data_IF_008052378985
#
_entry.id   IF_008052378985
#
_cell.length_a   1.000
_cell.length_b   1.000
_cell.length_c   1.000
_cell.angle_alpha   90.00
_cell.angle_beta   90.00
_cell.angle_gamma   90.00
#
_symmetry.space_group_name_H-M   'P 1'
#
loop_
_entity.id
_entity.type
_entity.pdbx_description
1 polymer ?
#
# COMPACT_ATOMS: atom_id res chain seq x y z
N UNK A 1 -19.68 -9.96 -16.90
CA UNK A 1 -19.57 -8.66 -17.41
C UNK A 1 -18.46 -7.83 -16.51
N UNK A 2 -16.72 -7.52 -17.27
CA UNK A 2 -16.20 -7.15 -16.17
C UNK A 2 -17.06 -5.52 -15.88
N UNK A 3 -16.71 -4.63 -14.25
CA UNK A 3 -16.67 -4.26 -13.98
C UNK A 3 -15.40 -2.75 -13.99
N UNK A 4 -15.91 -1.84 -15.19
CA UNK A 4 -14.69 -0.92 -15.09
C UNK A 4 -14.39 0.16 -14.07
N UNK A 5 -15.31 0.38 -13.10
CA UNK A 5 -15.68 1.25 -12.23
C UNK A 5 -14.85 0.97 -10.80
N UNK A 6 -15.25 -0.26 -10.69
CA UNK A 6 -14.71 -1.29 -9.35
C UNK A 6 -14.05 -2.76 -9.77
N UNK A 7 -12.72 -2.52 -10.14
CA UNK A 7 -12.70 -3.98 -10.96
C UNK A 7 -12.21 -4.60 -10.02
N UNK A 8 -12.51 -6.18 -10.29
CA UNK A 8 -11.80 -6.99 -9.38
C UNK A 8 -10.25 -6.91 -9.10
N UNK A 9 -9.35 -6.60 -9.17
CA UNK A 9 -8.20 -6.86 -8.78
C UNK A 9 -7.64 -5.49 -7.35
N UNK A 10 -8.97 -4.42 -7.17
CA UNK A 10 -9.36 -3.94 -6.10
C UNK A 10 -9.94 -4.84 -5.11
N UNK A 11 -10.96 -6.03 -5.23
CA UNK A 11 -11.81 -6.08 -4.48
C UNK A 11 -11.41 -7.77 -4.07
N UNK A 12 -10.24 -8.49 -4.81
CA UNK A 12 -9.53 -9.74 -4.39
C UNK A 12 -8.93 -10.01 -3.13
N UNK A 13 -8.55 -8.81 -2.16
CA UNK A 13 -7.61 -9.06 -1.28
C UNK A 13 -9.11 -9.14 0.03
N UNK A 14 -8.48 -9.13 1.08
CA UNK A 14 -9.58 -9.58 2.15
C UNK A 14 -10.56 -8.70 2.52
N UNK A 15 -10.20 -7.22 1.88
CA UNK A 15 -11.24 -6.73 1.85
C UNK A 15 -11.31 -5.67 0.67
N UNK A 16 -11.93 -4.59 0.48
CA UNK A 16 -11.37 -3.50 -0.64
C UNK A 16 -10.55 -2.72 -0.26
N UNK A 17 -9.72 -2.70 -1.48
CA UNK A 17 -8.90 -1.72 -1.28
C UNK A 17 -9.25 -0.37 -0.82
N UNK A 18 -9.89 -0.10 -1.64
CA UNK A 18 -10.74 1.62 -0.87
C UNK A 18 -10.58 1.40 0.24
N UNK A 19 -10.90 0.61 0.91
CA UNK A 19 -11.56 1.17 2.50
C UNK A 19 -10.21 1.56 3.20
N UNK A 20 -8.83 0.86 2.61
CA UNK A 20 -7.84 1.33 3.59
C UNK A 20 -7.16 2.62 2.57
N UNK A 21 -7.64 3.04 1.22
CA UNK A 21 -6.42 3.66 0.91
C UNK A 21 -7.18 4.91 0.79
N UNK A 22 -8.31 5.24 1.16
CA UNK A 22 -9.19 6.24 1.67
C UNK A 22 -8.40 7.26 3.18
N UNK A 23 -8.33 6.33 3.82
CA UNK A 23 -7.58 6.77 4.76
C UNK A 23 -6.41 7.41 5.12
N UNK A 24 -5.65 6.78 4.18
CA UNK A 24 -3.90 6.92 3.79
C UNK A 24 -4.13 8.67 2.66
N UNK A 25 -3.43 9.81 2.73
CA UNK A 25 -2.85 10.73 1.63
C UNK A 25 -2.78 10.40 0.60
N UNK A 26 -2.78 11.55 -0.45
CA UNK A 26 -3.15 10.81 -1.73
C UNK A 26 -1.72 9.60 -2.60
N UNK A 27 -0.45 9.97 -1.71
CA UNK A 27 0.35 9.14 -2.50
C UNK A 27 0.73 7.99 -1.73
N UNK A 28 0.22 8.21 -0.59
CA UNK A 28 0.53 6.65 0.69
C UNK A 28 -0.90 6.29 -0.06
N UNK A 29 -2.31 6.62 -0.06
CA UNK A 29 -2.92 6.17 -0.58
C UNK A 29 -3.12 5.15 -2.25
N UNK A 30 -2.44 6.07 -3.24
CA UNK A 30 -1.85 5.56 -4.36
C UNK A 30 -0.52 4.39 -4.21
N UNK A 31 0.45 4.66 -3.42
CA UNK A 31 0.99 3.24 -3.21
C UNK A 31 0.12 2.20 -2.74
N UNK A 32 -0.81 2.18 -1.78
CA UNK A 32 -1.02 1.10 -1.60
C UNK A 32 -2.04 0.27 -2.43
N UNK A 33 -2.90 1.07 -3.25
CA UNK A 33 -3.66 0.61 -4.43
C UNK A 33 -2.20 -0.03 -5.25
N UNK A 34 -1.32 0.29 -5.82
CA UNK A 34 -0.39 -0.82 -6.46
C UNK A 34 0.17 -1.87 -6.18
N UNK A 35 0.51 -1.83 -4.53
CA UNK A 35 1.09 -2.89 -4.16
C UNK A 35 -0.31 -3.73 -3.89
N UNK A 36 -1.04 -3.21 -3.35
CA UNK A 36 -2.49 -3.78 -3.59
C UNK A 36 -2.70 -5.37 -4.73
N UNK A 37 -2.50 -4.30 -5.85
CA UNK A 37 -3.16 -4.82 -7.26
C UNK A 37 -1.82 -5.79 -7.90
N UNK A 38 -1.06 -5.73 -7.72
CA UNK A 38 0.19 -5.47 -8.78
C UNK A 38 0.42 -7.31 -9.39
N UNK A 39 -0.02 -7.98 -8.02
CA UNK A 39 -0.28 -9.50 -8.69
C UNK A 39 -1.25 -9.77 -9.79
N UNK A 40 -2.31 -8.83 -10.43
CA UNK A 40 -3.52 -8.81 -10.67
C UNK A 40 -3.96 -7.93 -11.59
N UNK A 41 -2.45 -7.02 -12.21
CA UNK A 41 -2.84 -5.81 -13.10
C UNK A 41 -1.70 -5.92 -13.94
N UNK A 42 -0.69 -5.40 -13.54
CA UNK A 42 0.05 -5.44 -14.40
C UNK A 42 2.00 -5.70 -14.09
N UNK A 43 1.64 -6.71 -12.80
CA UNK A 43 2.92 -7.19 -11.97
C UNK A 43 3.92 -6.75 -11.01
N UNK A 44 5.19 -6.31 -11.51
CA UNK A 44 6.58 -5.13 -11.31
C UNK A 44 6.39 -4.37 -11.53
N UNK A 45 5.40 -3.48 -12.22
CA UNK A 45 5.35 -2.18 -13.12
C UNK A 45 4.50 -1.59 -11.94
N UNK A 46 3.76 -2.35 -11.71
CA UNK A 46 3.02 -1.52 -10.62
C UNK A 46 3.36 -1.14 -9.41
N UNK A 47 4.60 -2.20 -8.94
CA UNK A 47 5.26 -2.08 -7.68
C UNK A 47 6.30 -0.91 -7.55
N UNK A 48 6.93 -0.88 -8.68
CA UNK A 48 7.90 0.39 -9.67
C UNK A 48 6.87 1.79 -9.38
N UNK A 49 5.55 1.98 -9.96
CA UNK A 49 4.22 3.07 -9.50
C UNK A 49 4.51 2.99 -7.74
N UNK A 50 4.34 1.77 -7.03
CA UNK A 50 4.51 2.14 -5.74
C UNK A 50 5.85 3.07 -5.20
N UNK A 51 6.43 2.62 -5.44
CA UNK A 51 7.61 2.98 -5.09
C UNK A 51 8.45 4.44 -5.43
N UNK A 52 7.56 5.07 -6.75
CA UNK A 52 7.81 6.11 -7.25
C UNK A 52 6.89 6.98 -6.19
N UNK A 53 5.85 6.75 -5.41
CA UNK A 53 4.80 7.49 -5.23
C UNK A 53 5.19 7.62 -3.26
N UNK A 54 5.87 6.45 -2.89
CA UNK A 54 6.53 6.53 -1.83
C UNK A 54 7.43 7.65 -1.93
N UNK A 55 9.18 7.44 -2.41
CA UNK A 55 9.47 8.55 -3.11
C UNK A 55 9.05 10.12 -2.85
N UNK A 56 8.03 9.96 -3.66
CA UNK A 56 7.31 11.48 -3.75
C UNK A 56 6.85 11.99 -2.15
N UNK A 57 6.45 11.59 -1.67
CA UNK A 57 5.20 11.39 -0.35
C UNK A 57 6.76 11.64 0.82
N UNK A 58 7.99 10.94 0.64
CA UNK A 58 9.33 11.38 1.39
C UNK A 58 10.18 12.74 1.51
N UNK A 59 9.78 12.53 -0.03
CA UNK A 59 10.81 14.24 -0.62
C UNK A 59 9.68 15.48 -0.06
N UNK A 60 8.76 15.16 -0.20
CA UNK A 60 7.52 16.50 0.28
C UNK A 60 7.44 16.58 1.51
N UNK A 61 7.90 15.68 2.40
CA UNK A 61 6.95 15.47 3.87
C UNK A 61 5.40 15.23 4.06
N UNK A 62 5.04 14.39 2.79
CA UNK A 62 3.86 14.11 2.74
C UNK A 62 3.15 13.42 4.08
N UNK A 63 2.41 13.59 4.89
CA UNK A 63 2.00 12.70 5.76
C UNK A 63 0.76 11.64 5.46
N UNK A 64 1.55 10.95 6.33
CA UNK A 64 1.17 9.22 5.94
C UNK A 64 -0.62 9.32 6.27
N UNK A 65 -1.32 9.80 7.19
CA UNK A 65 -3.01 9.70 7.45
C UNK A 65 -3.37 11.01 6.68
N UNK A 66 -4.42 11.22 6.14
CA UNK A 66 -5.32 12.15 4.97
C UNK A 66 -5.68 13.36 6.31
N UNK A 67 -5.80 12.50 7.76
CA UNK A 67 -7.02 13.16 8.73
C UNK A 67 -6.42 13.67 10.04
N UNK A 68 -4.99 13.92 9.76
CA UNK A 68 -4.16 14.83 11.05
C UNK A 68 -5.30 15.68 11.61
N UNK A 69 -5.79 16.65 11.05
CA UNK A 69 -6.50 17.64 11.69
C UNK A 69 -7.91 17.26 11.79
N UNK A 70 -8.76 16.46 11.51
CA UNK A 70 -10.14 15.76 11.69
C UNK A 70 -10.65 15.69 12.98
N UNK A 71 -11.48 15.70 13.90
CA UNK A 71 -12.38 15.50 15.19
C UNK A 71 -11.91 14.05 15.25
N UNK A 72 -12.05 12.84 14.43
CA UNK A 72 -12.19 11.57 14.52
C UNK A 72 -10.62 11.15 13.89
N UNK A 73 -9.77 11.50 14.04
CA UNK A 73 -8.40 11.18 13.47
C UNK A 73 -7.66 10.17 14.10
N UNK A 74 -7.59 9.93 15.45
CA UNK A 74 -7.65 8.33 15.98
C UNK A 74 -8.12 7.43 15.83
N UNK A 75 -9.90 7.75 15.41
CA UNK A 75 -10.65 6.74 15.00
C UNK A 75 -9.96 6.29 13.70
N UNK A 76 -9.90 6.89 12.58
CA UNK A 76 -9.33 6.65 11.36
C UNK A 76 -8.24 6.18 11.23
N UNK A 77 -7.29 6.38 12.20
CA UNK A 77 -5.54 6.39 12.69
C UNK A 77 -6.15 4.94 12.98
N UNK A 78 -7.06 4.55 13.81
CA UNK A 78 -6.81 2.95 14.67
C UNK A 78 -7.45 2.04 13.47
N UNK A 79 -8.47 2.47 12.68
CA UNK A 79 -9.03 1.32 11.35
C UNK A 79 -7.91 1.44 10.39
N UNK A 80 -7.28 2.50 10.06
CA UNK A 80 -6.24 1.83 8.63
C UNK A 80 -5.04 0.68 9.51
N UNK A 81 -4.77 1.09 10.93
CA UNK A 81 -3.68 -0.03 11.56
C UNK A 81 -4.40 -1.00 11.57
N UNK A 82 -5.78 -1.46 11.62
CA UNK A 82 -6.64 -2.68 11.66
C UNK A 82 -6.92 -3.64 10.33
N UNK A 83 -6.53 -2.27 9.29
CA UNK A 83 -6.47 -3.21 7.90
C UNK A 83 -5.30 -3.20 7.39
N UNK A 84 -4.16 -2.87 8.07
CA UNK A 84 -2.62 -3.11 7.84
C UNK A 84 -2.56 -4.47 8.30
N UNK A 85 -2.82 -4.66 9.09
CA UNK A 85 -2.96 -5.87 10.31
C UNK A 85 -3.40 -6.90 9.83
N UNK A 86 -4.81 -6.62 8.72
CA UNK A 86 -4.89 -7.91 8.16
C UNK A 86 -3.97 -8.21 7.18
N UNK A 87 -3.63 -7.48 5.91
CA UNK A 87 -2.86 -7.25 5.20
C UNK A 87 -1.68 -8.03 5.13
N UNK A 88 -0.76 -7.88 6.63
CA UNK A 88 0.13 -8.17 6.87
C UNK A 88 0.06 -9.40 7.40
N UNK A 89 -0.98 -10.22 8.17
CA UNK A 89 -1.33 -11.59 8.71
C UNK A 89 -1.53 -12.23 7.48
N UNK A 90 -2.23 -12.07 6.40
CA UNK A 90 -2.23 -12.63 5.04
C UNK A 90 -1.76 -12.88 4.24
N UNK A 91 -0.63 -12.05 4.77
CA UNK A 91 0.77 -11.84 3.67
C UNK A 91 0.47 -11.63 2.24
N UNK A 92 -0.81 -10.28 2.67
CA UNK A 92 -1.29 -10.21 1.11
C UNK A 92 -0.20 -9.69 -0.28
N UNK A 93 -0.59 -10.17 -1.17
CA UNK A 93 -0.04 -9.94 -2.21
C UNK A 93 1.72 -9.99 -2.45
N UNK A 94 2.08 -11.17 -1.10
CA UNK A 94 3.35 -11.28 -0.97
C UNK A 94 4.15 -9.94 -0.25
N UNK A 95 3.49 -9.54 0.23
CA UNK A 95 4.10 -8.04 0.81
C UNK A 95 4.03 -7.96 2.25
N UNK A 96 4.16 -8.97 3.45
CA UNK A 96 4.30 -8.74 4.66
C UNK A 96 5.26 -8.06 5.26
N UNK A 97 6.21 -8.31 4.61
CA UNK A 97 7.07 -6.77 5.70
C UNK A 97 6.94 -5.70 5.16
N UNK A 98 6.59 -5.14 4.30
CA UNK A 98 5.92 -3.84 3.47
C UNK A 98 5.29 -3.02 4.43
N UNK A 99 3.84 -4.61 4.46
CA UNK A 99 2.65 -4.16 5.51
C UNK A 99 2.87 -3.82 6.71
N UNK A 100 3.89 -4.52 7.28
CA UNK A 100 3.96 -4.11 8.80
C UNK A 100 5.35 -2.96 8.76
N UNK A 101 5.87 -2.64 7.68
CA UNK A 101 6.48 -1.49 8.13
C UNK A 101 5.80 -0.08 7.95
N UNK A 102 4.68 -0.68 6.70
CA UNK A 102 3.56 0.58 6.77
C UNK A 102 2.68 1.12 8.43
N UNK A 103 2.74 -0.24 8.65
CA UNK A 103 2.28 -0.13 10.19
C UNK A 103 2.44 0.26 11.29
N UNK A 104 4.48 0.38 11.57
CA UNK A 104 5.26 0.75 12.34
C UNK A 104 6.45 1.03 12.50
N UNK A 105 6.92 0.66 11.06
CA UNK A 105 8.73 1.11 10.42
C UNK A 105 8.41 2.89 10.00
N UNK A 106 9.62 3.01 10.13
CA UNK A 106 9.73 4.48 9.63
C UNK A 106 9.80 4.60 8.09
N UNK A 107 9.49 5.57 7.50
CA UNK A 107 9.53 5.87 5.72
C UNK A 107 10.12 5.57 4.99
N UNK A 108 12.09 5.11 5.35
CA UNK A 108 13.06 4.67 4.78
C UNK A 108 12.69 2.96 4.91
N UNK A 109 11.88 2.64 6.42
CA UNK A 109 12.14 1.04 6.37
C UNK A 109 10.74 0.79 5.00
N UNK A 110 10.22 1.06 5.01
CA UNK A 110 8.57 1.32 4.04
C UNK A 110 9.33 1.10 2.40
N UNK A 111 10.08 1.41 1.82
CA UNK A 111 10.91 2.31 0.71
C UNK A 111 11.99 0.92 0.44
N UNK A 112 12.66 0.58 1.60
CA UNK A 112 13.92 0.00 2.00
C UNK A 112 12.64 -1.91 1.19
N UNK A 113 12.36 -1.92 2.22
CA UNK A 113 11.62 -3.31 1.68
C UNK A 113 11.14 -3.26 0.89
N UNK A 114 9.72 -2.12 -0.01
CA UNK A 114 9.71 -2.55 -1.43
C UNK A 114 10.62 -2.37 -2.36
N UNK A 115 11.65 -1.41 -1.68
CA UNK A 115 13.00 -2.41 -3.30
C UNK A 115 13.50 -3.95 -3.33
N UNK A 116 13.39 -3.86 -1.65
CA UNK A 116 14.04 -5.42 -1.84
C UNK A 116 13.04 -6.61 -2.47
N UNK A 117 11.87 -6.41 -2.78
CA UNK A 117 10.55 -7.03 -2.94
C UNK A 117 10.87 -7.16 -4.62
N UNK A 118 11.28 -6.04 -5.02
CA UNK A 118 11.40 -5.28 -6.56
C UNK A 118 12.39 -6.30 -6.84
N UNK A 119 13.74 -6.03 -6.14
CA UNK A 119 14.95 -6.71 -6.54
C UNK A 119 15.05 -8.27 -6.76
N UNK A 120 14.09 -9.13 -5.50
CA UNK A 120 14.14 -10.42 -5.67
C UNK A 120 13.26 -10.68 -6.79
N UNK A 121 11.87 -10.15 -7.28
CA UNK A 121 11.16 -10.63 -8.26
C UNK A 121 12.29 -10.47 -9.46
N UNK A 122 12.76 -9.35 -9.75
CA UNK A 122 13.72 -9.05 -10.93
C UNK A 122 15.18 -10.26 -10.88
N UNK A 123 15.29 -10.60 -9.94
CA UNK A 123 16.45 -11.57 -10.07
C UNK A 123 15.92 -13.50 -10.24
N UNK A 124 14.34 -13.20 -9.78
CA UNK A 124 13.88 -14.62 -10.20
C UNK A 124 13.44 -14.85 -11.46
N UNK A 125 13.02 -13.58 -11.83
CA UNK A 125 12.93 -13.54 -13.73
C UNK A 125 14.21 -13.47 -14.68
N UNK A 126 15.12 -13.60 -14.07
CA UNK A 126 16.02 -13.52 -14.93
C UNK A 126 16.28 -14.70 -15.40
#
# INVERSE_FOLDING_TARGET
>A
MTDNINPSHYKNGPFECIELSRLLSSDWGQAVQYCFRWQHKNGVEDLKKALWFINDAITHNVPFFAACCKRNADILEAQAIRLLSILQAENWADLEQFWRNLKWGDRVDVLEALTEKINEIEKEGK
#
